data_IF_511615548089
#
_entry.id   IF_511615548089
#
_cell.length_a   1.000
_cell.length_b   1.000
_cell.length_c   1.000
_cell.angle_alpha   90.00
_cell.angle_beta   90.00
_cell.angle_gamma   90.00
#
_symmetry.space_group_name_H-M   'P 1'
#
loop_
_entity.id
_entity.type
_entity.pdbx_description
1 polymer ?
#
# COMPACT_ATOMS: atom_id res chain seq x y z
N UNK A 1 5.18 18.05 8.79
CA UNK A 1 6.08 18.08 7.75
C UNK A 1 6.81 16.44 8.03
N UNK A 2 6.90 15.74 7.12
CA UNK A 2 7.45 14.04 8.04
C UNK A 2 8.94 14.48 7.40
N UNK A 3 9.69 14.08 8.27
CA UNK A 3 11.37 14.16 8.13
C UNK A 3 11.58 12.73 8.44
N UNK A 4 13.06 12.18 7.48
CA UNK A 4 13.95 11.29 7.87
C UNK A 4 14.24 11.19 9.36
N UNK A 5 14.23 10.75 9.88
CA UNK A 5 14.90 10.20 11.71
C UNK A 5 14.06 10.77 12.58
N UNK A 6 12.94 11.34 12.08
CA UNK A 6 11.67 11.73 13.31
C UNK A 6 10.93 10.96 13.64
N UNK A 7 10.34 10.92 14.33
CA UNK A 7 9.09 10.21 15.19
C UNK A 7 8.19 11.42 14.78
N UNK A 8 6.76 9.93 14.12
CA UNK A 8 6.19 10.55 13.72
C UNK A 8 4.45 9.71 14.34
N UNK A 9 3.74 10.19 14.50
CA UNK A 9 2.71 9.96 15.62
C UNK A 9 3.23 9.35 16.58
N UNK A 10 4.13 10.09 17.48
CA UNK A 10 4.16 9.52 19.02
C UNK A 10 4.97 8.09 18.48
N UNK A 11 4.96 7.28 17.40
CA UNK A 11 5.02 6.10 17.48
C UNK A 11 6.01 5.32 16.42
N UNK A 12 6.23 5.84 15.01
CA UNK A 12 6.97 5.73 14.33
C UNK A 12 8.22 6.24 13.87
N UNK A 13 9.38 5.60 13.61
CA UNK A 13 10.53 6.45 13.84
C UNK A 13 10.67 6.44 11.63
N UNK A 14 10.64 7.63 10.93
CA UNK A 14 10.82 7.73 9.33
C UNK A 14 12.25 7.49 9.48
N UNK A 15 12.54 6.35 8.33
CA UNK A 15 13.73 5.82 7.88
C UNK A 15 14.11 6.18 6.21
N UNK A 16 13.25 6.45 5.71
CA UNK A 16 13.01 7.16 4.06
C UNK A 16 12.00 7.45 3.44
N UNK A 17 12.09 8.09 2.61
CA UNK A 17 10.86 7.66 1.41
C UNK A 17 10.80 6.71 0.90
N UNK A 18 9.62 5.90 0.14
CA UNK A 18 10.08 4.75 -0.50
C UNK A 18 9.02 4.45 -1.45
N UNK A 19 8.33 6.14 -1.90
CA UNK A 19 7.21 6.08 -3.08
C UNK A 19 6.57 7.22 -3.09
N UNK A 20 6.55 7.96 -4.22
CA UNK A 20 5.92 9.29 -4.48
C UNK A 20 5.07 8.98 -5.29
N UNK A 21 3.40 9.03 -4.91
CA UNK A 21 2.20 8.96 -5.62
C UNK A 21 1.51 10.77 -6.04
N UNK A 22 0.95 10.76 -6.76
CA UNK A 22 -0.34 11.94 -7.09
C UNK A 22 -0.44 12.53 -5.93
N UNK A 23 -1.30 11.83 -4.80
CA UNK A 23 -1.95 12.45 -3.24
C UNK A 23 -1.49 11.93 -2.14
N UNK A 24 -0.68 11.04 -2.56
CA UNK A 24 0.06 10.21 -1.25
C UNK A 24 1.19 10.17 -1.35
N UNK A 25 2.40 10.49 -0.80
CA UNK A 25 4.14 10.10 -0.29
C UNK A 25 3.72 8.63 0.66
N UNK A 26 4.88 7.72 0.35
CA UNK A 26 4.99 6.45 1.19
C UNK A 26 6.49 6.52 1.87
N UNK A 27 6.14 5.90 2.96
CA UNK A 27 7.86 6.08 3.83
C UNK A 27 8.15 4.74 4.43
N UNK A 28 9.24 4.31 4.53
CA UNK A 28 9.71 3.21 5.32
C UNK A 28 9.80 3.83 7.13
N UNK A 29 9.47 3.13 7.58
CA UNK A 29 9.80 3.48 9.57
C UNK A 29 9.76 2.79 9.88
N UNK A 30 10.36 2.41 11.11
CA UNK A 30 10.45 1.21 12.56
C UNK A 30 9.17 1.81 13.49
N UNK A 31 8.13 0.85 13.33
CA UNK A 31 7.07 0.82 14.75
C UNK A 31 8.12 0.54 15.92
N UNK A 32 8.19 1.66 17.05
CA UNK A 32 9.19 1.68 17.97
C UNK A 32 7.99 0.88 19.20
N UNK A 33 6.48 0.54 19.00
CA UNK A 33 6.12 -0.40 19.74
C UNK A 33 6.25 -1.79 19.68
N UNK A 34 6.17 -2.26 18.15
CA UNK A 34 6.23 -3.36 18.01
C UNK A 34 7.74 -3.48 17.39
N UNK A 35 8.42 -3.51 18.45
CA UNK A 35 9.95 -4.04 18.47
C UNK A 35 10.72 -3.77 17.34
N UNK A 36 10.52 -2.41 17.05
CA UNK A 36 11.18 -1.60 15.62
C UNK A 36 10.99 -2.43 14.59
N UNK A 37 9.78 -3.05 14.29
CA UNK A 37 9.21 -3.70 13.37
C UNK A 37 8.89 -2.78 12.07
N UNK A 38 9.48 -3.42 10.93
CA UNK A 38 9.62 -2.22 9.45
C UNK A 38 7.94 -2.18 9.06
N UNK A 39 7.25 -0.76 9.15
CA UNK A 39 6.66 -0.70 8.20
C UNK A 39 6.45 -0.03 7.11
N UNK A 40 5.48 0.30 6.27
CA UNK A 40 5.39 1.57 5.21
C UNK A 40 4.36 2.15 5.68
N UNK A 41 4.14 3.56 5.71
CA UNK A 41 3.47 4.41 5.73
C UNK A 41 3.00 5.60 4.77
N UNK A 42 1.68 5.56 4.50
CA UNK A 42 1.61 6.17 3.07
C UNK A 42 0.82 7.15 3.94
N UNK A 43 0.77 8.61 3.35
CA UNK A 43 0.47 9.71 3.80
C UNK A 43 -0.19 10.69 2.98
N UNK A 44 -1.03 10.95 2.81
CA UNK A 44 -2.04 11.90 2.01
C UNK A 44 -0.96 13.31 1.73
N UNK A 45 -0.83 14.17 0.58
CA UNK A 45 0.35 15.13 0.68
C UNK A 45 -0.54 16.40 1.26
N UNK A 46 0.25 17.13 1.78
CA UNK A 46 0.03 18.78 2.50
C UNK A 46 -1.35 19.34 1.23
N UNK A 47 -0.84 19.31 0.21
CA UNK A 47 -2.13 19.90 -1.04
C UNK A 47 -3.06 19.60 -1.19
N UNK A 48 -3.10 18.21 -0.36
CA UNK A 48 -4.44 17.56 -0.43
C UNK A 48 -5.96 17.48 0.81
N UNK A 49 -5.15 18.10 2.14
CA UNK A 49 -5.24 17.70 3.71
C UNK A 49 -6.64 19.27 3.72
N UNK A 50 -6.51 19.76 2.95
CA UNK A 50 -7.92 20.99 2.77
C UNK A 50 -9.13 20.34 2.24
N UNK A 51 -8.76 19.32 1.26
CA UNK A 51 -9.59 18.93 0.23
C UNK A 51 -10.67 17.62 1.06
N UNK A 52 -11.70 18.38 1.50
CA UNK A 52 -12.68 17.17 2.20
C UNK A 52 -12.88 16.16 1.67
N UNK A 53 -12.80 16.05 0.38
CA UNK A 53 -13.16 15.27 -0.59
C UNK A 53 -12.22 14.10 -1.09
N UNK A 54 -11.13 14.70 -0.59
CA UNK A 54 -9.47 14.19 -0.87
C UNK A 54 -9.57 13.18 0.44
N UNK A 55 -9.73 13.65 1.45
CA UNK A 55 -9.56 13.46 2.59
C UNK A 55 -10.59 11.76 3.10
N UNK A 56 -11.89 12.19 2.67
CA UNK A 56 -12.78 11.64 2.67
C UNK A 56 -12.74 10.07 2.01
N UNK A 57 -12.32 10.44 0.64
CA UNK A 57 -11.60 9.13 -0.11
C UNK A 57 -10.63 8.58 0.28
N UNK A 58 -9.38 9.00 1.03
CA UNK A 58 -8.52 8.18 1.65
C UNK A 58 -8.69 7.47 2.88
N UNK A 59 -9.35 8.28 3.62
CA UNK A 59 -10.04 7.49 4.75
C UNK A 59 -11.05 6.30 4.35
N UNK A 60 -12.24 6.21 3.27
CA UNK A 60 -12.97 5.24 3.08
C UNK A 60 -11.86 4.20 2.35
N UNK A 61 -11.30 4.32 1.65
CA UNK A 61 -10.74 3.28 0.97
C UNK A 61 -9.73 2.61 2.09
N UNK A 62 -8.76 3.19 3.12
CA UNK A 62 -7.98 3.05 4.00
C UNK A 62 -8.76 1.49 4.90
N UNK A 63 -10.25 2.50 4.99
CA UNK A 63 -10.88 1.25 6.38
C UNK A 63 -11.26 0.35 5.43
N UNK A 64 -11.58 0.68 4.28
CA UNK A 64 -12.09 -1.38 2.93
C UNK A 64 -10.94 -1.42 3.10
N UNK A 65 -9.82 -1.63 3.05
CA UNK A 65 -8.29 -2.35 3.00
C UNK A 65 -8.32 -3.13 3.98
N UNK A 66 -8.41 -2.37 5.44
CA UNK A 66 -8.19 -2.63 6.46
C UNK A 66 -9.49 -3.98 7.20
N UNK A 67 -10.80 -4.17 6.33
CA UNK A 67 -11.42 -5.24 6.26
C UNK A 67 -10.64 -6.83 5.89
N UNK A 68 -9.98 -6.63 4.49
CA UNK A 68 -9.17 -7.36 4.08
C UNK A 68 -7.97 -8.10 4.82
N UNK A 69 -7.68 -9.39 5.10
CA UNK A 69 -7.40 -10.40 5.98
C UNK A 69 -6.89 -11.08 5.25
N UNK A 70 -5.95 -11.31 4.19
CA UNK A 70 -5.66 -12.21 3.30
C UNK A 70 -3.84 -12.37 3.27
N UNK A 71 -3.52 -13.42 3.02
CA UNK A 71 -2.06 -13.90 2.84
C UNK A 71 -1.24 -12.74 1.52
N UNK A 72 -2.35 -12.59 0.54
CA UNK A 72 -1.64 -11.78 -0.70
C UNK A 72 -2.24 -10.72 -0.79
N UNK A 73 -2.48 -9.92 0.29
CA UNK A 73 -3.10 -8.58 0.23
C UNK A 73 -2.23 -8.10 1.53
N UNK A 74 -1.69 -6.50 1.04
CA UNK A 74 -0.70 -5.73 1.83
C UNK A 74 -1.43 -5.67 3.15
N UNK A 75 -1.06 -5.88 4.41
CA UNK A 75 -1.68 -5.79 6.08
C UNK A 75 -2.11 -4.57 6.00
N UNK A 76 -3.20 -3.34 6.38
CA UNK A 76 -3.24 -2.73 7.03
C UNK A 76 -2.83 -2.60 8.53
N UNK A 77 -2.34 -2.00 9.54
CA UNK A 77 -1.56 -2.55 10.86
C UNK A 77 -2.58 -1.05 11.54
N UNK A 78 -2.67 0.17 11.39
CA UNK A 78 -3.40 0.97 11.90
C UNK A 78 -3.74 2.22 10.92
N UNK A 79 -4.47 3.20 11.21
CA UNK A 79 -5.29 4.42 10.37
C UNK A 79 -5.23 5.93 11.27
N UNK A 80 -4.88 6.63 11.24
CA UNK A 80 -4.89 7.85 12.17
C UNK A 80 -4.43 9.02 11.30
N UNK A 81 -4.46 10.51 12.58
CA UNK A 81 -4.26 11.42 11.85
C UNK A 81 -3.14 12.36 12.63
N UNK A 82 -2.36 12.93 12.13
CA UNK A 82 -1.73 13.63 12.72
C UNK A 82 -0.81 14.96 12.50
N UNK A 83 -1.52 16.00 12.95
CA UNK A 83 -1.25 17.22 12.49
C UNK A 83 -2.27 17.80 11.85
N UNK A 84 -3.18 17.55 11.35
CA UNK A 84 -4.47 17.16 10.52
C UNK A 84 -3.90 16.55 9.03
N UNK A 85 -2.84 15.75 9.32
CA UNK A 85 -1.86 14.61 8.26
C UNK A 85 -2.81 13.31 8.32
N UNK A 86 -3.45 12.89 7.43
CA UNK A 86 -3.90 11.70 7.36
C UNK A 86 -2.70 10.27 6.60
N UNK A 87 -3.09 9.52 7.57
CA UNK A 87 -1.84 8.17 7.17
C UNK A 87 -2.77 7.19 7.27
N UNK A 88 -1.85 6.22 6.91
CA UNK A 88 -2.28 4.90 6.84
C UNK A 88 -0.92 4.15 7.06
N UNK A 89 -0.74 3.07 7.84
CA UNK A 89 0.33 2.77 8.13
C UNK A 89 -0.07 0.43 7.91
N UNK A 90 1.07 0.22 6.98
CA UNK A 90 0.71 -1.15 6.17
C UNK A 90 2.07 -1.87 6.63
N UNK A 91 1.89 -3.35 6.76
CA UNK A 91 3.06 -4.13 6.24
C UNK A 91 4.21 -3.72 5.50
N UNK A 92 5.46 -3.46 6.21
CA UNK A 92 6.25 -3.58 4.62
C UNK A 92 6.57 -4.98 4.32
N UNK A 93 6.33 -4.64 2.92
CA UNK A 93 6.92 -5.64 1.95
C UNK A 93 8.63 -5.49 1.61
N UNK A 94 9.46 -6.23 1.79
CA UNK A 94 10.62 -6.03 1.72
C UNK A 94 11.10 -7.12 0.03
N UNK A 95 10.84 -6.36 -0.69
CA UNK A 95 10.76 -6.99 -2.12
C UNK A 95 10.96 -5.82 -3.25
N UNK A 96 10.30 -6.42 -4.67
CA UNK A 96 10.03 -5.31 -5.40
C UNK A 96 8.61 -5.67 -5.82
N UNK A 97 8.31 -4.31 -6.85
CA UNK A 97 7.05 -4.71 -7.76
C UNK A 97 7.00 -5.91 -8.43
N UNK A 98 5.94 -6.30 -9.22
CA UNK A 98 5.60 -7.53 -10.24
C UNK A 98 6.44 -6.48 -11.48
N UNK A 99 5.92 -5.26 -11.55
CA UNK A 99 6.83 -4.41 -13.36
C UNK A 99 8.20 -4.90 -13.14
N UNK A 100 8.69 -4.32 -12.04
CA UNK A 100 10.08 -4.42 -11.79
C UNK A 100 10.53 -6.02 -12.12
N UNK A 101 10.06 -7.05 -11.22
CA UNK A 101 10.50 -8.39 -11.25
C UNK A 101 9.98 -8.21 -13.04
N UNK A 102 9.20 -8.12 -13.56
CA UNK A 102 8.64 -8.94 -14.86
C UNK A 102 10.07 -8.66 -15.60
N UNK A 103 10.33 -7.07 -15.84
CA UNK A 103 11.94 -6.42 -16.02
C UNK A 103 12.91 -7.40 -16.23
N UNK A 104 13.30 -7.58 -15.14
CA UNK A 104 14.58 -8.16 -14.47
C UNK A 104 14.74 -9.66 -15.05
N UNK A 105 13.20 -10.34 -15.04
CA UNK A 105 13.37 -11.40 -15.28
C UNK A 105 11.92 -12.29 -16.21
N UNK A 106 12.46 -11.52 -17.30
CA UNK A 106 11.39 -11.69 -18.10
C UNK A 106 12.62 -12.70 -18.70
N UNK A 107 11.83 -13.69 -19.91
CA UNK A 107 10.16 -14.00 -19.97
C UNK A 107 10.05 -15.20 -18.34
N UNK A 108 9.10 -14.93 -17.80
CA UNK A 108 8.59 -15.54 -16.85
C UNK A 108 8.42 -16.90 -17.04
N UNK A 109 8.60 -18.28 -16.25
CA UNK A 109 8.28 -19.33 -16.45
C UNK A 109 6.62 -19.50 -16.49
N UNK A 110 6.40 -20.38 -16.87
CA UNK A 110 4.26 -20.21 -17.04
C UNK A 110 4.39 -21.25 -15.70
N UNK A 111 5.06 -21.76 -14.64
CA UNK A 111 5.00 -22.10 -13.54
C UNK A 111 4.84 -20.37 -12.79
N UNK A 112 6.18 -19.91 -12.83
CA UNK A 112 5.86 -18.58 -11.82
C UNK A 112 4.57 -17.99 -12.74
N UNK A 113 4.34 -17.49 -13.63
CA UNK A 113 2.88 -16.59 -13.87
C UNK A 113 1.48 -17.54 -13.34
N UNK A 114 1.64 -19.13 -13.22
CA UNK A 114 0.48 -19.26 -12.99
C UNK A 114 0.37 -19.71 -11.46
N UNK A 115 1.40 -19.54 -11.01
CA UNK A 115 1.72 -19.61 -9.42
C UNK A 115 1.38 -17.49 -8.76
N UNK A 116 2.01 -17.04 -9.58
CA UNK A 116 1.53 -15.18 -8.95
C UNK A 116 0.54 -15.00 -9.45
N UNK A 117 -0.18 -15.42 -10.71
CA UNK A 117 -1.55 -15.61 -10.95
C UNK A 117 -2.53 -15.92 -9.88
N UNK A 118 -1.88 -17.46 -9.62
CA UNK A 118 -3.47 -17.55 -9.20
C UNK A 118 -3.25 -17.12 -7.42
N UNK A 119 -2.21 -16.50 -6.97
CA UNK A 119 -2.35 -15.61 -5.98
C UNK A 119 -3.16 -14.83 -5.92
N UNK A 120 -2.78 -13.91 -6.71
CA UNK A 120 -3.64 -12.00 -7.09
C UNK A 120 -4.92 -12.60 -7.54
N UNK A 121 -5.57 -13.92 -7.89
CA UNK A 121 -7.05 -13.84 -7.73
C UNK A 121 -7.55 -14.56 -6.95
N UNK A 122 -6.36 -14.99 -6.21
CA UNK A 122 -7.38 -15.63 -4.06
C UNK A 122 -7.73 -14.12 -3.53
N UNK A 123 -6.28 -13.15 -3.95
CA UNK A 123 -6.49 -12.07 -3.27
C UNK A 123 -7.50 -11.16 -3.94
N UNK A 124 -8.19 -11.10 -4.78
CA UNK A 124 -9.32 -10.31 -5.78
C UNK A 124 -10.67 -11.05 -5.30
N UNK A 125 -10.47 -12.23 -5.01
CA UNK A 125 -12.01 -13.23 -5.25
C UNK A 125 -12.05 -12.90 -3.63
N UNK A 126 -11.41 -13.04 -2.15
CA UNK A 126 -12.00 -12.28 -0.83
C UNK A 126 -12.44 -11.00 -1.47
N UNK A 127 -11.72 -9.92 -1.94
CA UNK A 127 -11.86 -8.40 -2.34
C UNK A 127 -13.44 -8.45 -2.62
N UNK A 128 -13.80 -9.01 -3.31
CA UNK A 128 -14.93 -9.15 -4.35
C UNK A 128 -16.51 -9.83 -3.58
N UNK A 129 -15.86 -10.81 -2.75
CA UNK A 129 -16.91 -11.25 -1.85
C UNK A 129 -17.20 -10.40 -0.81
N UNK A 130 -16.56 -9.55 -0.28
CA UNK A 130 -16.57 -8.45 0.47
C UNK A 130 -16.43 -6.79 0.01
N UNK A 131 -17.30 -6.83 -1.37
CA UNK A 131 -17.87 -6.07 -2.25
C UNK A 131 -16.58 -4.87 -2.86
N UNK A 132 -15.65 -5.09 -2.85
CA UNK A 132 -14.23 -4.47 -2.34
C UNK A 132 -13.65 -4.81 -4.16
N UNK A 133 -13.54 -3.62 -5.05
CA UNK A 133 -13.45 -3.59 -6.20
C UNK A 133 -11.87 -2.67 -6.18
N UNK A 134 -10.77 -3.61 -6.83
CA UNK A 134 -9.77 -2.76 -6.71
C UNK A 134 -9.31 -1.76 -7.77
N UNK A 135 -9.92 -1.31 -9.26
CA UNK A 135 -10.24 -0.29 -9.74
C UNK A 135 -8.91 0.14 -10.57
N UNK A 136 -7.56 0.02 -9.98
CA UNK A 136 -6.55 0.25 -10.72
C UNK A 136 -5.17 -1.40 -10.43
N UNK A 137 -5.99 -2.34 -10.72
CA UNK A 137 -5.19 -3.35 -10.91
C UNK A 137 -3.97 -3.67 -12.12
N UNK A 138 -2.44 -3.60 -11.74
CA UNK A 138 -1.82 -3.50 -12.10
C UNK A 138 -0.47 -4.12 -11.82
N UNK A 139 0.56 -4.28 -12.42
CA UNK A 139 1.88 -5.40 -12.03
C UNK A 139 2.47 -4.16 -10.94
N UNK A 140 2.84 -2.80 -11.25
CA UNK A 140 3.04 -2.16 -10.33
C UNK A 140 2.20 -2.00 -8.77
N UNK A 141 1.00 -2.26 -8.65
CA UNK A 141 0.29 -2.89 -7.40
C UNK A 141 0.03 -4.17 -6.88
N UNK A 142 0.98 -5.07 -7.41
CA UNK A 142 1.50 -6.18 -7.01
C UNK A 142 3.10 -6.63 -6.18
N UNK A 143 3.10 -6.46 -5.42
CA UNK A 143 4.36 -6.62 -4.72
C UNK A 143 5.01 -7.73 -4.56
N UNK A 144 6.18 -8.56 -4.63
CA UNK A 144 6.48 -9.91 -4.61
C UNK A 144 7.75 -9.98 -3.08
N UNK A 145 7.34 -10.41 -2.40
CA UNK A 145 8.55 -10.30 -1.40
C UNK A 145 9.80 -11.28 -1.89
N UNK A 146 10.58 -11.50 -0.85
CA UNK A 146 11.90 -12.08 -1.48
C UNK A 146 11.68 -13.92 -1.61
N UNK A 147 10.71 -14.39 -0.75
CA UNK A 147 10.28 -15.69 -1.55
C UNK A 147 9.53 -16.12 -2.53
N UNK A 148 8.96 -14.87 -3.14
CA UNK A 148 8.08 -15.08 -4.38
C UNK A 148 6.70 -14.62 -4.13
N UNK A 149 6.24 -14.60 -3.11
CA UNK A 149 4.74 -14.07 -2.80
C UNK A 149 4.28 -13.08 -3.02
N UNK A 150 3.47 -12.62 -4.07
CA UNK A 150 2.33 -11.49 -4.34
C UNK A 150 1.41 -11.34 -3.14
N UNK A 151 1.74 -9.90 -3.07
CA UNK A 151 1.12 -9.04 -2.35
C UNK A 151 -0.03 -8.07 -2.69
N UNK A 152 -1.07 -7.96 -3.79
CA UNK A 152 -2.16 -6.41 -3.81
C UNK A 152 -1.81 -5.96 -2.88
N UNK A 153 -1.88 -4.50 -3.33
CA UNK A 153 -1.67 -3.17 -2.40
C UNK A 153 -2.70 -2.12 -3.23
N UNK A 154 -2.99 -0.92 -2.65
CA UNK A 154 -3.87 0.24 -3.72
C UNK A 154 -4.80 0.04 -3.77
N UNK A 155 -6.17 -0.60 -3.22
CA UNK A 155 -6.85 -0.85 -3.23
C UNK A 155 -7.60 0.05 -3.64
N UNK A 156 -8.59 0.42 -4.58
CA UNK A 156 -9.72 1.99 -5.08
C UNK A 156 -8.83 3.18 -5.11
N UNK A 157 -7.38 3.63 -4.87
CA UNK A 157 -6.76 4.55 -4.87
C UNK A 157 -6.84 5.01 -6.30
N UNK A 158 -7.88 5.42 -6.63
CA UNK A 158 -7.90 5.72 -8.19
C UNK A 158 -7.52 7.30 -8.58
N UNK A 159 -6.27 8.23 -8.86
CA UNK A 159 -5.96 9.21 -9.22
C UNK A 159 -7.32 9.98 -9.31
N UNK A 160 -7.77 11.57 -9.24
CA UNK A 160 -9.00 12.34 -9.48
C UNK A 160 -8.93 12.75 -10.74
N UNK A 161 -8.12 12.30 -11.68
CA UNK A 161 -7.77 12.52 -13.58
C UNK A 161 -8.45 11.66 -14.11
N UNK A 162 -9.01 10.51 -14.00
CA UNK A 162 -9.48 10.16 -15.04
C UNK A 162 -11.81 9.96 -14.61
N UNK A 163 -12.31 11.02 -14.72
CA UNK A 163 -13.82 11.44 -15.33
C UNK A 163 -13.72 12.72 -15.78
N UNK A 164 -13.06 12.25 -17.10
CA UNK A 164 -14.05 12.57 -18.60
C UNK A 164 -14.53 11.62 -19.36
#
# INVERSE_FOLDING_TARGET
MIQVGKLFAGRYRILKAIGRGGMADVYLANDLILDNEKVAIKVLRTNYQTDQVAVARFQREARAMAELSHPNIVAIRDIGEEDGQQFLVMEYVDGSDLKKYIQDHAPLSNQDVVRIMGEILSAMTLAHQKGIIHRDLKPQNVLLTKDGRAKVTDFGMLPLQRLV
#
